data_IF_069317646384
#
_entry.id   IF_069317646384
#
_cell.length_a   1.000
_cell.length_b   1.000
_cell.length_c   1.000
_cell.angle_alpha   90.00
_cell.angle_beta   90.00
_cell.angle_gamma   90.00
#
_symmetry.space_group_name_H-M   'P 1'
#
loop_
_entity.id
_entity.type
_entity.pdbx_description
1 polymer ?
#
# COMPACT_ATOMS: atom_id res chain seq x y z
N UNK A 1 15.06 59.16 -36.99
CA UNK A 1 15.66 58.11 -36.73
C UNK A 1 14.78 57.11 -35.83
N UNK A 2 14.28 55.89 -36.55
CA UNK A 2 13.46 54.76 -36.12
C UNK A 2 14.16 54.10 -35.19
N UNK A 3 14.77 53.35 -34.06
CA UNK A 3 13.16 53.21 -33.52
C UNK A 3 13.22 51.34 -34.07
N UNK A 4 13.90 50.39 -33.47
CA UNK A 4 14.09 49.09 -33.38
C UNK A 4 14.64 48.63 -31.60
N UNK A 5 13.19 48.54 -31.24
CA UNK A 5 13.46 47.50 -29.75
C UNK A 5 13.37 45.87 -30.39
N UNK A 6 14.40 45.33 -29.64
CA UNK A 6 14.64 43.99 -30.37
C UNK A 6 13.81 43.07 -29.25
N UNK A 7 12.51 42.93 -29.85
CA UNK A 7 11.52 42.03 -29.28
C UNK A 7 12.19 40.83 -29.27
N UNK A 8 12.85 40.30 -28.12
CA UNK A 8 13.58 39.05 -27.85
C UNK A 8 12.22 38.06 -28.06
N UNK A 9 12.18 37.63 -29.35
CA UNK A 9 11.01 36.38 -29.46
C UNK A 9 11.40 35.19 -28.42
N UNK A 10 11.11 34.37 -27.94
CA UNK A 10 11.08 32.87 -27.18
C UNK A 10 11.08 31.96 -28.27
N UNK A 11 12.30 31.25 -28.33
CA UNK A 11 12.01 30.54 -29.78
C UNK A 11 11.31 29.17 -29.85
N UNK A 12 10.55 29.21 -31.08
CA UNK A 12 8.95 28.40 -31.22
C UNK A 12 10.06 26.72 -31.02
N UNK A 13 9.09 25.86 -30.21
CA UNK A 13 9.46 24.47 -30.04
C UNK A 13 9.52 24.08 -30.83
N UNK A 14 10.24 23.51 -31.37
CA UNK A 14 10.15 22.51 -32.66
C UNK A 14 9.09 21.26 -32.51
N UNK A 15 8.33 20.78 -33.28
CA UNK A 15 7.71 19.63 -33.52
C UNK A 15 7.83 18.64 -32.58
N UNK A 16 8.89 17.92 -32.50
CA UNK A 16 9.74 17.00 -31.72
C UNK A 16 9.83 17.47 -30.40
N UNK A 17 10.37 18.96 -30.16
CA UNK A 17 10.16 19.20 -28.57
C UNK A 17 8.81 19.39 -28.04
N UNK A 18 7.86 19.99 -28.66
CA UNK A 18 6.57 19.87 -28.36
C UNK A 18 5.70 18.44 -28.21
N UNK A 19 6.15 17.14 -28.79
CA UNK A 19 5.46 16.01 -28.65
C UNK A 19 6.37 15.73 -27.48
N UNK A 20 7.85 15.41 -27.21
CA UNK A 20 8.44 14.90 -26.23
C UNK A 20 7.76 15.50 -24.93
N UNK A 21 7.57 17.05 -24.49
CA UNK A 21 6.57 17.34 -23.73
C UNK A 21 5.13 16.97 -23.47
N UNK A 22 3.97 16.70 -24.49
CA UNK A 22 2.87 16.56 -24.79
C UNK A 22 3.26 14.81 -24.07
N UNK A 23 4.33 14.38 -24.28
CA UNK A 23 4.17 12.41 -23.90
C UNK A 23 4.12 12.72 -22.36
N UNK A 24 5.34 13.57 -22.40
CA UNK A 24 5.47 13.82 -20.43
C UNK A 24 4.54 14.27 -19.77
N UNK A 25 3.79 15.29 -20.28
CA UNK A 25 2.55 15.59 -19.17
C UNK A 25 1.42 14.12 -20.01
N UNK A 26 0.98 13.66 -20.89
CA UNK A 26 0.23 12.59 -20.75
C UNK A 26 0.65 11.29 -19.54
N UNK A 27 2.02 11.16 -19.44
CA UNK A 27 2.37 10.19 -18.50
C UNK A 27 2.00 10.25 -17.16
N UNK A 28 2.19 11.99 -16.53
CA UNK A 28 1.34 12.66 -15.38
C UNK A 28 -0.04 12.56 -15.09
N UNK A 29 -0.57 12.88 -16.37
CA UNK A 29 -2.29 12.65 -16.40
C UNK A 29 -2.69 11.32 -16.14
N UNK A 30 -1.88 10.31 -16.76
CA UNK A 30 -2.37 8.72 -16.31
C UNK A 30 -2.13 8.30 -15.47
N UNK A 31 -0.33 8.83 -14.73
CA UNK A 31 -0.56 8.68 -13.32
C UNK A 31 -0.93 9.19 -12.38
N UNK A 32 -1.64 10.25 -12.75
CA UNK A 32 -2.81 11.19 -12.04
C UNK A 32 -4.28 10.40 -11.82
N UNK A 33 -4.74 9.71 -12.71
CA UNK A 33 -5.83 9.05 -12.88
C UNK A 33 -5.87 7.65 -12.14
N UNK A 34 -5.05 6.74 -12.58
CA UNK A 34 -4.40 5.56 -11.98
C UNK A 34 -4.09 5.88 -10.15
N UNK A 35 -4.01 7.05 -9.87
CA UNK A 35 -3.42 7.32 -8.57
C UNK A 35 -5.28 7.81 -7.83
N UNK A 36 -5.98 8.17 -8.57
CA UNK A 36 -7.28 8.54 -8.40
C UNK A 36 -7.99 7.26 -8.37
N UNK A 37 -7.82 6.51 -8.85
CA UNK A 37 -8.98 4.88 -9.26
C UNK A 37 -8.42 4.06 -7.86
N UNK A 38 -7.07 3.87 -8.10
CA UNK A 38 -6.49 3.68 -6.21
C UNK A 38 -6.96 4.17 -5.29
N UNK A 39 -6.88 5.12 -4.84
CA UNK A 39 -7.66 5.58 -3.84
C UNK A 39 -9.08 5.72 -3.69
N UNK A 40 -9.67 5.44 -4.83
CA UNK A 40 -11.36 5.19 -4.71
C UNK A 40 -11.34 3.81 -4.11
N UNK A 41 -10.47 2.86 -4.84
CA UNK A 41 -10.18 0.76 -4.32
C UNK A 41 -10.15 1.24 -3.15
N UNK A 42 -8.81 1.83 -2.17
CA UNK A 42 -8.79 1.73 -1.14
C UNK A 42 -10.09 2.44 -0.11
N UNK A 43 -10.35 3.25 -0.32
CA UNK A 43 -11.61 4.11 0.99
C UNK A 43 -12.48 2.80 0.05
N UNK A 44 -12.90 2.36 -0.52
CA UNK A 44 -14.25 1.15 -1.05
C UNK A 44 -13.64 -0.32 0.07
N UNK A 45 -12.41 -0.79 -0.07
CA UNK A 45 -12.40 -2.02 0.70
C UNK A 45 -12.37 -1.28 2.51
N UNK A 46 -11.15 -0.09 2.54
CA UNK A 46 -11.49 0.11 3.89
C UNK A 46 -13.10 0.57 4.74
N UNK A 47 -14.32 0.78 3.84
CA UNK A 47 -15.18 0.70 4.57
C UNK A 47 -16.54 -0.63 4.16
N UNK A 48 -15.53 -1.42 4.13
CA UNK A 48 -16.61 -2.76 3.34
C UNK A 48 -15.80 -3.50 4.61
N UNK A 49 -14.60 -3.16 5.26
CA UNK A 49 -14.17 -4.05 6.37
C UNK A 49 -14.70 -3.01 7.87
N UNK A 50 -15.74 -2.15 7.67
CA UNK A 50 -16.44 -1.34 8.48
C UNK A 50 -15.61 -0.14 9.13
N UNK A 51 -14.24 0.34 8.38
CA UNK A 51 -13.99 1.40 9.26
C UNK A 51 -14.19 2.86 8.79
N UNK A 52 -14.16 3.83 10.17
CA UNK A 52 -15.15 4.74 9.95
C UNK A 52 -14.02 5.90 8.82
N UNK A 53 -14.58 6.89 8.31
CA UNK A 53 -13.99 7.74 7.29
C UNK A 53 -12.66 8.62 7.74
N UNK A 54 -12.97 8.90 9.72
CA UNK A 54 -11.97 9.55 10.12
C UNK A 54 -10.44 8.46 10.39
N UNK A 55 -10.68 7.74 10.74
CA UNK A 55 -9.77 6.30 10.59
C UNK A 55 -9.03 6.41 9.33
N UNK A 56 -10.02 6.31 8.16
CA UNK A 56 -9.68 6.68 7.05
C UNK A 56 -8.52 7.64 6.38
N UNK A 57 -8.99 8.82 6.94
CA UNK A 57 -8.82 10.14 6.33
C UNK A 57 -7.16 10.43 7.45
N UNK A 58 -6.83 9.80 8.70
CA UNK A 58 -6.06 10.20 9.22
C UNK A 58 -4.75 9.13 8.80
N UNK A 59 -5.26 7.99 8.56
CA UNK A 59 -4.45 6.67 7.77
C UNK A 59 -3.64 6.85 6.47
N UNK A 60 -4.41 7.43 5.68
CA UNK A 60 -4.54 8.13 4.40
C UNK A 60 -3.72 9.30 3.94
N UNK A 61 -3.16 9.92 4.67
CA UNK A 61 -3.22 11.13 4.77
C UNK A 61 -4.11 12.03 3.83
N UNK A 62 -5.59 11.74 3.94
CA UNK A 62 -6.39 12.51 3.25
C UNK A 62 -7.14 13.48 4.23
N UNK A 63 -7.94 14.48 3.73
CA UNK A 63 -8.66 15.40 4.33
C UNK A 63 -10.28 14.56 4.16
N UNK A 64 -10.88 14.66 5.46
CA UNK A 64 -12.43 14.27 5.79
C UNK A 64 -13.37 14.40 4.91
N UNK A 65 -13.49 15.52 3.99
CA UNK A 65 -14.31 15.41 3.08
C UNK A 65 -14.11 15.10 2.13
N UNK A 66 -12.60 14.81 1.29
CA UNK A 66 -11.99 14.14 0.25
C UNK A 66 -12.93 12.53 0.66
N UNK A 67 -12.15 11.80 1.89
CA UNK A 67 -13.21 10.68 2.14
C UNK A 67 -14.06 10.50 1.97
N UNK A 68 -15.01 11.58 2.13
CA UNK A 68 -16.44 11.69 2.22
C UNK A 68 -17.18 11.54 1.37
N UNK A 69 -16.72 12.65 0.18
CA UNK A 69 -16.92 12.60 -1.07
C UNK A 69 -16.76 11.06 -1.92
N UNK A 70 -16.09 10.83 -1.45
CA UNK A 70 -15.69 9.48 -2.12
C UNK A 70 -16.36 7.98 -1.53
N UNK A 71 -16.70 7.93 -0.19
CA UNK A 71 -17.64 7.30 0.53
C UNK A 71 -18.87 7.09 -0.04
N UNK A 72 -19.75 8.47 -0.40
CA UNK A 72 -20.99 8.86 -1.16
C UNK A 72 -21.01 8.62 -2.37
N UNK A 73 -19.75 8.72 -3.36
CA UNK A 73 -19.93 8.38 -4.41
C UNK A 73 -19.59 6.95 -4.66
N UNK A 74 -19.37 6.22 -3.76
CA UNK A 74 -19.12 4.30 -3.77
C UNK A 74 -20.96 4.56 -3.78
N UNK A 75 -21.53 4.56 -2.33
CA UNK A 75 -22.84 4.22 -2.27
C UNK A 75 -23.96 4.66 -3.45
N UNK A 76 -23.63 5.29 -4.40
CA UNK A 76 -24.14 6.12 -5.33
C UNK A 76 -24.15 4.90 -6.89
N UNK A 77 -23.36 3.96 -6.54
CA UNK A 77 -21.96 3.86 -7.73
C UNK A 77 -23.27 2.04 -7.34
N UNK A 78 -23.16 1.39 -8.54
CA UNK A 78 -23.68 0.40 -8.60
C UNK A 78 -22.47 -0.46 -8.19
N UNK A 79 -22.54 -2.08 -7.78
CA UNK A 79 -21.72 -2.66 -6.87
C UNK A 79 -20.68 -3.02 -8.11
N UNK A 80 -19.80 -2.45 -8.94
CA UNK A 80 -18.90 -2.63 -9.87
C UNK A 80 -18.17 -3.83 -9.13
N UNK A 81 -18.23 -4.97 -10.47
CA UNK A 81 -17.67 -5.95 -10.01
C UNK A 81 -16.26 -5.99 -9.11
N UNK A 82 -15.79 -6.82 -7.89
CA UNK A 82 -14.69 -7.47 -7.39
C UNK A 82 -13.25 -7.19 -8.04
N UNK A 83 -13.56 -6.03 -9.06
CA UNK A 83 -11.93 -5.98 -10.06
C UNK A 83 -10.86 -6.69 -8.19
N UNK A 84 -10.01 -7.30 -8.31
CA UNK A 84 -9.10 -7.58 -8.08
C UNK A 84 -8.40 -6.32 -7.85
N UNK A 85 -7.94 -6.13 -6.56
CA UNK A 85 -8.06 -4.78 -6.52
C UNK A 85 -6.39 -4.18 -7.13
N UNK A 86 -6.45 -3.24 -7.81
CA UNK A 86 -5.22 -2.45 -7.56
C UNK A 86 -4.27 -2.09 -6.70
N UNK A 87 -5.08 -2.75 -5.66
CA UNK A 87 -4.13 -2.49 -3.83
C UNK A 87 -3.33 -3.88 -3.84
N UNK A 88 -3.15 -4.79 -5.32
CA UNK A 88 -1.96 -5.50 -5.40
C UNK A 88 -0.59 -5.18 -5.80
N UNK A 89 -0.19 -3.68 -5.11
CA UNK A 89 1.03 -3.01 -5.28
C UNK A 89 1.69 -3.83 -4.47
N UNK A 90 2.64 -4.60 -4.92
CA UNK A 90 3.71 -5.52 -4.97
C UNK A 90 4.94 -4.57 -4.33
N UNK A 91 5.18 -3.45 -3.92
CA UNK A 91 5.92 -2.97 -3.81
C UNK A 91 6.14 -2.92 -1.88
N UNK A 92 7.92 -2.99 -1.81
CA UNK A 92 8.17 -3.32 -0.96
C UNK A 92 7.89 -3.02 0.50
N UNK A 93 7.31 -0.96 0.39
CA UNK A 93 6.86 -1.63 2.00
C UNK A 93 5.63 -1.05 1.95
N UNK A 94 4.72 -1.88 1.33
CA UNK A 94 3.54 -2.48 1.57
C UNK A 94 3.18 -4.14 2.09
N UNK A 95 4.27 -4.46 0.87
CA UNK A 95 5.17 -6.27 1.53
C UNK A 95 5.33 -6.36 3.01
N UNK A 96 6.12 -5.62 3.28
CA UNK A 96 6.57 -4.80 4.83
C UNK A 96 5.69 -4.64 5.83
N UNK A 97 4.47 -3.87 5.54
CA UNK A 97 3.06 -4.22 6.04
C UNK A 97 2.54 -5.28 6.17
N UNK A 98 1.95 -5.87 5.63
CA UNK A 98 1.43 -7.19 5.45
C UNK A 98 2.29 -8.19 6.26
N UNK A 99 3.68 -7.91 5.90
CA UNK A 99 4.25 -9.21 6.78
C UNK A 99 4.22 -9.08 8.39
N UNK A 100 4.27 -7.72 8.79
CA UNK A 100 4.03 -7.75 10.09
C UNK A 100 2.53 -7.48 10.53
N UNK A 101 1.36 -7.12 9.96
CA UNK A 101 0.21 -7.34 10.28
C UNK A 101 0.28 -9.05 10.86
N UNK A 102 0.31 -10.13 9.88
CA UNK A 102 0.73 -11.07 9.87
C UNK A 102 1.30 -12.12 11.11
N UNK A 103 2.48 -11.17 11.60
CA UNK A 103 3.34 -11.33 12.47
C UNK A 103 2.81 -10.95 13.59
N UNK A 104 1.93 -9.96 13.93
CA UNK A 104 1.43 -9.33 14.83
C UNK A 104 0.16 -10.47 15.24
N UNK A 105 -0.50 -10.34 14.38
CA UNK A 105 -1.91 -11.60 14.63
C UNK A 105 -1.46 -12.96 15.02
N UNK A 106 -0.43 -13.56 14.72
CA UNK A 106 0.35 -14.53 15.18
C UNK A 106 1.01 -14.22 16.44
N UNK A 107 0.72 -13.54 16.86
CA UNK A 107 1.72 -12.87 18.48
C UNK A 107 1.02 -12.95 19.33
N UNK A 108 -0.58 -12.39 18.89
CA UNK A 108 -1.51 -12.09 19.46
C UNK A 108 -2.11 -13.09 19.83
N UNK A 109 -2.29 -14.12 18.69
CA UNK A 109 -3.10 -15.05 19.17
C UNK A 109 -2.53 -16.70 19.65
N UNK A 110 -1.30 -16.39 19.79
CA UNK A 110 0.41 -17.39 20.50
C UNK A 110 0.69 -16.25 21.34
N UNK A 111 0.71 -15.38 21.56
CA UNK A 111 1.44 -14.64 22.73
C UNK A 111 2.62 -15.22 22.87
N UNK A 112 3.50 -15.66 23.83
CA UNK A 112 4.88 -15.78 24.22
C UNK A 112 5.04 -17.04 23.66
N UNK A 113 4.25 -18.19 23.28
CA UNK A 113 4.72 -19.06 22.07
C UNK A 113 5.04 -18.80 20.86
N UNK A 114 4.51 -17.38 20.52
CA UNK A 114 5.07 -17.20 19.38
C UNK A 114 6.69 -16.60 18.83
N UNK A 115 7.66 -16.87 18.47
CA UNK A 115 9.01 -16.92 17.69
C UNK A 115 8.80 -15.16 17.34
N UNK A 116 7.94 -15.28 16.81
CA UNK A 116 7.94 -13.63 16.50
C UNK A 116 7.51 -12.34 17.33
N UNK A 117 6.81 -12.66 18.28
CA UNK A 117 6.72 -11.95 19.05
C UNK A 117 7.18 -10.69 19.50
N UNK A 118 8.92 -11.17 20.09
CA UNK A 118 9.64 -9.93 20.68
C UNK A 118 9.84 -9.12 19.38
N UNK A 119 10.35 -9.77 18.02
CA UNK A 119 10.54 -9.19 17.04
C UNK A 119 9.64 -8.01 16.29
N UNK A 120 8.08 -8.59 16.63
CA UNK A 120 7.30 -7.47 16.26
C UNK A 120 7.14 -6.45 17.37
N UNK A 121 6.90 -6.89 18.85
CA UNK A 121 7.59 -6.09 19.69
C UNK A 121 8.00 -4.93 20.07
N UNK A 122 9.01 -5.18 19.27
CA UNK A 122 10.54 -4.02 18.80
C UNK A 122 10.15 -2.83 17.77
N UNK A 123 9.26 -3.54 16.58
CA UNK A 123 8.85 -2.90 15.76
C UNK A 123 7.63 -1.72 15.90
N UNK A 124 6.74 -2.24 16.96
CA UNK A 124 5.75 -1.44 17.40
C UNK A 124 6.21 -0.80 18.02
N UNK A 125 7.18 -0.68 19.33
CA UNK A 125 7.95 0.21 19.77
C UNK A 125 8.54 1.87 18.53
N UNK A 126 8.98 1.30 17.88
CA UNK A 126 9.89 1.74 17.01
C UNK A 126 11.23 1.72 17.22
N UNK A 127 11.42 0.33 17.94
CA UNK A 127 13.34 -0.02 18.03
C UNK A 127 13.85 -0.76 17.11
N UNK A 128 12.93 -1.81 15.99
CA UNK A 128 13.22 -2.12 15.21
C UNK A 128 13.21 -0.86 13.95
N UNK A 129 13.51 -0.93 12.97
CA UNK A 129 13.07 -0.51 11.23
C UNK A 129 13.29 -1.37 10.67
N UNK A 130 11.81 -1.02 9.25
CA UNK A 130 12.22 -1.79 8.26
C UNK A 130 13.57 -1.88 7.73
N UNK A 131 14.28 -3.40 7.36
CA UNK A 131 15.55 -3.36 6.55
C UNK A 131 15.28 -4.63 6.08
N UNK A 132 16.10 -4.74 5.05
CA UNK A 132 15.83 -5.74 4.29
C UNK A 132 16.36 -7.21 5.43
N UNK A 133 17.66 -6.72 6.48
CA UNK A 133 17.96 -7.98 7.31
C UNK A 133 17.09 -8.07 8.03
N UNK A 134 16.06 -7.07 8.90
CA UNK A 134 15.12 -7.14 10.32
C UNK A 134 14.11 -8.08 8.86
N UNK A 135 13.73 -7.81 7.64
CA UNK A 135 12.91 -8.21 6.87
C UNK A 135 12.84 -9.44 7.01
N UNK A 136 13.57 -10.48 6.52
CA UNK A 136 14.43 -11.45 6.65
C UNK A 136 14.16 -12.45 7.81
N UNK A 137 14.84 -11.54 9.12
CA UNK A 137 14.76 -12.32 10.20
C UNK A 137 13.07 -12.41 10.44
N UNK A 138 12.19 -11.47 10.33
CA UNK A 138 10.77 -11.58 10.47
C UNK A 138 10.32 -13.35 9.76
N UNK A 139 10.57 -12.79 8.55
CA UNK A 139 9.86 -14.02 7.44
C UNK A 139 10.50 -15.14 8.30
N UNK A 140 11.75 -15.66 8.58
CA UNK A 140 12.40 -16.74 9.50
C UNK A 140 11.40 -17.14 10.66
N UNK A 141 11.15 -16.52 11.92
CA UNK A 141 10.28 -16.43 12.53
C UNK A 141 8.84 -16.92 12.46
N UNK A 142 8.22 -16.41 10.95
CA UNK A 142 7.02 -16.49 10.80
C UNK A 142 6.83 -17.88 10.42
N UNK A 143 8.20 -18.57 9.47
CA UNK A 143 7.72 -19.72 9.11
C UNK A 143 7.95 -20.66 10.46
N UNK A 144 8.87 -20.46 11.41
CA UNK A 144 8.78 -21.70 12.45
C UNK A 144 7.54 -21.56 12.91
N UNK A 145 7.00 -20.19 13.32
CA UNK A 145 5.46 -19.96 13.91
C UNK A 145 4.20 -20.55 13.15
N UNK A 146 4.64 -20.55 12.16
CA UNK A 146 3.55 -21.47 11.39
C UNK A 146 3.75 -23.04 10.72
N UNK A 147 5.30 -23.18 11.35
CA UNK A 147 5.33 -25.00 11.12
C UNK A 147 4.84 -25.31 12.68
N UNK A 148 5.38 -24.41 14.18
CA UNK A 148 4.68 -25.29 15.18
C UNK A 148 3.76 -25.19 15.53
N UNK A 149 2.46 -23.85 15.11
CA UNK A 149 1.16 -23.83 15.31
C UNK A 149 0.34 -24.61 13.83
N UNK A 150 1.17 -25.57 13.40
CA UNK A 150 0.14 -25.73 12.20
C UNK A 150 -1.11 -26.21 12.15
N UNK A 151 -1.29 -27.30 13.68
CA UNK A 151 -2.12 -27.85 13.97
C UNK A 151 -3.47 -27.15 14.40
N UNK A 152 -3.23 -25.63 15.01
CA UNK A 152 -3.96 -24.95 15.76
C UNK A 152 -4.25 -23.38 14.74
N UNK A 153 -3.60 -23.48 13.85
CA UNK A 153 -3.66 -21.92 12.85
C UNK A 153 -4.35 -22.57 12.03
N UNK A 154 -5.55 -21.33 11.56
CA UNK A 154 -6.39 -21.36 10.16
C UNK A 154 -5.08 -21.25 8.77
N UNK A 155 -5.74 -22.16 8.07
CA UNK A 155 -4.71 -22.37 6.62
C UNK A 155 -5.11 -21.11 6.16
N UNK A 156 -5.89 -19.74 6.34
CA UNK A 156 -5.55 -18.62 5.66
C UNK A 156 -3.77 -17.37 6.24
N UNK A 157 -3.62 -17.98 7.29
CA UNK A 157 -2.61 -17.57 7.84
C UNK A 157 -1.00 -17.71 7.16
N UNK A 158 -1.25 -19.43 6.72
CA UNK A 158 0.08 -19.60 5.35
C UNK A 158 -0.45 -19.65 4.09
N UNK A 159 -1.51 -19.12 3.71
CA UNK A 159 -2.08 -19.01 2.63
C UNK A 159 -1.48 -17.53 2.27
N UNK A 160 -1.76 -16.43 3.43
CA UNK A 160 -1.13 -15.00 3.34
C UNK A 160 0.24 -15.39 3.27
N UNK A 161 1.03 -15.94 4.18
CA UNK A 161 2.99 -15.62 4.11
C UNK A 161 3.12 -16.28 3.06
N UNK A 162 2.48 -17.43 1.79
CA UNK A 162 3.17 -17.53 1.03
C UNK A 162 3.02 -17.04 0.25
N UNK A 163 1.46 -15.74 -0.23
CA UNK A 163 1.62 -14.98 -0.87
C UNK A 163 2.61 -13.89 -0.71
N UNK A 164 2.81 -13.49 0.70
CA UNK A 164 3.84 -12.06 0.72
C UNK A 164 5.44 -12.54 0.53
N UNK A 165 5.54 -14.01 0.96
CA UNK A 165 6.75 -14.68 0.83
C UNK A 165 7.32 -14.38 -0.95
N UNK A 166 6.59 -14.98 -1.60
CA UNK A 166 6.41 -14.94 -2.96
C UNK A 166 6.83 -13.40 -3.60
N UNK A 167 5.82 -12.47 -2.95
CA UNK A 167 6.17 -11.59 -3.47
C UNK A 167 7.51 -10.93 -2.76
N UNK A 168 7.80 -11.03 -1.93
CA UNK A 168 8.83 -10.70 -1.59
C UNK A 168 10.28 -11.45 -2.63
N UNK A 169 9.68 -11.67 -2.97
CA UNK A 169 11.46 -12.44 -3.68
C UNK A 169 11.24 -12.13 -5.17
N UNK A 170 10.31 -11.58 -6.29
CA UNK A 170 9.65 -11.43 -7.20
C UNK A 170 10.76 -9.74 -7.03
N UNK A 171 11.80 -9.57 -8.04
CA UNK A 171 11.96 -7.98 -8.53
C UNK A 171 10.90 -7.32 -8.97
N UNK A 172 10.41 -6.46 -7.71
CA UNK A 172 8.94 -5.23 -8.55
C UNK A 172 9.09 -4.60 -9.87
N UNK A 173 8.93 -4.87 -11.55
CA UNK A 173 8.74 -4.87 -12.62
C UNK A 173 8.54 -2.96 -11.76
N UNK A 174 9.53 -1.93 -12.60
CA UNK A 174 9.28 -0.48 -11.80
C UNK A 174 9.32 -0.21 -10.26
N UNK A 175 9.46 1.31 -10.19
CA UNK A 175 9.22 2.00 -9.14
C UNK A 175 7.83 1.89 -8.96
N UNK A 176 6.86 1.71 -7.88
CA UNK A 176 5.49 2.16 -7.64
C UNK A 176 5.41 3.82 -7.97
N UNK A 177 4.77 4.07 -8.31
CA UNK A 177 4.33 5.65 -8.61
C UNK A 177 3.73 6.38 -7.44
N UNK A 178 3.76 5.33 -6.14
CA UNK A 178 3.29 5.52 -4.89
C UNK A 178 3.42 6.64 -4.58
N UNK A 179 2.48 7.47 -4.13
CA UNK A 179 2.25 9.03 -3.99
C UNK A 179 2.66 9.14 -2.58
N UNK A 180 1.82 8.19 -1.78
CA UNK A 180 2.05 7.89 -0.05
C UNK A 180 3.19 7.58 0.41
N UNK A 181 3.58 8.28 1.59
CA UNK A 181 5.07 7.99 1.98
C UNK A 181 5.13 6.56 2.50
N UNK A 182 6.11 5.62 2.43
CA UNK A 182 6.25 3.88 2.91
C UNK A 182 5.73 4.26 3.90
N UNK A 183 5.85 5.28 4.84
CA UNK A 183 5.43 4.74 6.70
C UNK A 183 3.83 4.63 6.39
N UNK A 184 3.32 5.37 5.92
CA UNK A 184 1.65 5.73 5.59
C UNK A 184 1.20 3.89 4.89
N UNK A 185 2.07 3.73 3.66
CA UNK A 185 1.46 2.45 3.28
C UNK A 185 1.69 0.97 3.67
N UNK A 186 2.72 1.17 4.81
CA UNK A 186 3.17 -0.29 5.88
C UNK A 186 1.94 0.19 6.46
N UNK A 187 2.15 0.92 7.52
CA UNK A 187 0.59 1.51 8.33
C UNK A 187 -0.40 0.30 7.99
N UNK A 188 -0.61 1.15 6.77
CA UNK A 188 -2.42 0.57 6.20
C UNK A 188 -2.50 -0.55 5.52
N UNK A 189 -1.42 -1.02 5.13
CA UNK A 189 -1.24 -2.81 4.52
C UNK A 189 -1.02 -3.65 5.94
N UNK A 190 -0.38 -3.07 6.98
CA UNK A 190 -0.36 -3.87 8.41
C UNK A 190 -1.79 -3.90 8.81
N UNK A 191 -2.31 -3.13 8.88
CA UNK A 191 -3.50 -2.81 9.43
C UNK A 191 -4.69 -3.57 8.24
N UNK A 192 -4.87 -3.61 7.12
CA UNK A 192 -5.48 -4.34 6.69
C UNK A 192 -5.51 -6.03 6.22
N UNK A 193 -4.23 -6.36 6.38
CA UNK A 193 -3.90 -7.38 6.53
C UNK A 193 -4.17 -8.11 8.29
N UNK A 194 -4.40 -7.14 8.91
CA UNK A 194 -4.99 -7.63 10.09
C UNK A 194 -6.46 -7.89 9.91
N UNK A 195 -7.07 -7.11 9.46
CA UNK A 195 -8.87 -6.88 9.20
C UNK A 195 -9.02 -8.78 8.52
N UNK A 196 -8.57 -8.88 7.35
CA UNK A 196 -8.53 -9.99 6.53
C UNK A 196 -8.26 -10.93 7.13
N UNK A 197 -7.37 -10.88 7.86
CA UNK A 197 -7.13 -12.47 8.61
C UNK A 197 -7.85 -12.65 9.80
N UNK A 198 -8.78 -12.13 10.61
CA UNK A 198 -9.71 -11.53 11.40
C UNK A 198 -11.19 -11.70 10.78
N UNK A 199 -11.40 -11.21 9.52
CA UNK A 199 -12.47 -11.79 8.97
C UNK A 199 -12.60 -13.03 7.74
N UNK A 200 -11.36 -13.69 8.44
CA UNK A 200 -11.64 -15.32 7.87
C UNK A 200 -11.28 -16.32 8.74
N UNK A 201 -11.69 -15.68 10.14
CA UNK A 201 -11.97 -16.85 11.59
C UNK A 201 -13.73 -17.02 11.98
#
# INVERSE_FOLDING_TARGET
MAGEEDVQNPAALTEEQAGRMLAEMNEVIRAGEEMRQLRAEMIKVLVGLGWTQEKIARLTDMSQPAVSKQVAKYRSADPLPPMRLSLDQHDTPWLEGRLWGLAEEISENFHDTARCTRHVNAIARGRKRFTPRHVDELRRLLEEDLLLHRADMPGSYRDAYDEISRALDVPSPAPSTATAPASVRRALAHRLQRDRLRAAE
#
